data_IF_979010504749
#
_entry.id   IF_979010504749
#
_cell.length_a   1.000
_cell.length_b   1.000
_cell.length_c   1.000
_cell.angle_alpha   90.00
_cell.angle_beta   90.00
_cell.angle_gamma   90.00
#
_symmetry.space_group_name_H-M   'P 1'
#
loop_
_entity.id
_entity.type
_entity.pdbx_description
1 polymer ?
#
# COMPACT_ATOMS: atom_id res chain seq x y z
N UNK A 1 59.07 -2.05 -46.26
CA UNK A 1 58.19 -3.01 -46.15
C UNK A 1 57.29 -1.82 -45.53
N UNK A 2 56.84 -0.52 -45.67
CA UNK A 2 55.88 0.37 -44.64
C UNK A 2 55.04 1.22 -44.91
N UNK A 3 54.08 0.78 -46.03
CA UNK A 3 53.09 1.89 -46.40
C UNK A 3 51.34 0.59 -46.51
N UNK A 4 51.23 -0.06 -45.84
CA UNK A 4 50.04 -0.70 -45.68
C UNK A 4 48.88 0.27 -44.50
N UNK A 5 49.78 0.91 -43.28
CA UNK A 5 49.38 1.26 -42.61
C UNK A 5 48.31 2.87 -42.64
N UNK A 6 49.25 3.50 -43.92
CA UNK A 6 49.20 4.78 -44.06
C UNK A 6 47.48 5.24 -44.91
N UNK A 7 46.31 4.48 -44.94
CA UNK A 7 45.21 4.96 -45.62
C UNK A 7 44.04 4.24 -44.68
N UNK A 8 44.41 4.78 -43.78
CA UNK A 8 42.92 4.85 -42.79
C UNK A 8 42.72 6.22 -42.82
N UNK A 9 41.57 6.56 -43.81
CA UNK A 9 41.19 8.18 -43.84
C UNK A 9 40.97 8.66 -42.53
N UNK A 10 40.73 9.52 -42.27
CA UNK A 10 40.89 10.71 -41.18
C UNK A 10 39.27 10.41 -40.77
N UNK A 11 38.71 10.19 -41.70
CA UNK A 11 37.10 10.05 -41.48
C UNK A 11 36.86 8.91 -40.61
N UNK A 12 37.36 7.54 -40.50
CA UNK A 12 37.33 6.32 -39.57
C UNK A 12 37.81 6.66 -38.19
N UNK A 13 38.64 7.54 -38.07
CA UNK A 13 39.50 7.73 -36.88
C UNK A 13 38.31 8.19 -35.88
N UNK A 14 37.77 9.46 -36.55
CA UNK A 14 36.65 10.00 -36.29
C UNK A 14 35.31 9.76 -35.69
N UNK A 15 34.98 8.85 -36.68
CA UNK A 15 33.97 7.82 -36.71
C UNK A 15 34.13 6.74 -35.28
N UNK A 16 35.20 6.27 -34.94
CA UNK A 16 35.69 5.55 -33.86
C UNK A 16 35.56 6.29 -32.79
N UNK A 17 36.04 7.45 -32.60
CA UNK A 17 36.04 8.40 -31.32
C UNK A 17 34.28 8.48 -31.30
N UNK A 18 33.61 8.64 -32.00
CA UNK A 18 32.58 8.86 -31.83
C UNK A 18 31.55 8.05 -31.44
N UNK A 19 32.02 6.81 -32.01
CA UNK A 19 31.26 5.52 -31.64
C UNK A 19 31.80 5.12 -30.09
N UNK A 20 33.45 5.39 -29.68
CA UNK A 20 33.92 5.26 -28.16
C UNK A 20 33.14 6.24 -27.31
N UNK A 21 32.71 7.44 -27.49
CA UNK A 21 31.52 8.37 -26.53
C UNK A 21 30.41 8.12 -26.54
N UNK A 22 30.18 7.49 -27.68
CA UNK A 22 28.14 7.10 -27.62
C UNK A 22 28.44 5.69 -27.00
N UNK A 23 29.09 5.37 -26.47
CA UNK A 23 29.01 3.91 -25.60
C UNK A 23 29.38 4.01 -24.22
N UNK A 24 30.45 5.19 -24.02
CA UNK A 24 30.62 5.84 -22.72
C UNK A 24 29.36 6.15 -21.93
N UNK A 25 28.61 7.42 -22.64
CA UNK A 25 26.89 7.29 -22.50
C UNK A 25 26.18 6.83 -21.93
N UNK A 26 26.08 5.57 -22.89
CA UNK A 26 25.50 4.47 -22.92
C UNK A 26 25.63 3.64 -21.64
N UNK A 27 26.93 3.39 -21.15
CA UNK A 27 27.40 2.72 -20.06
C UNK A 27 27.02 3.69 -18.84
N UNK A 28 27.31 4.99 -19.05
CA UNK A 28 27.05 5.92 -17.77
C UNK A 28 25.30 6.18 -17.44
N UNK A 29 24.55 5.93 -18.41
CA UNK A 29 23.18 6.41 -18.23
C UNK A 29 22.88 4.72 -17.54
N UNK A 30 23.42 3.44 -17.58
CA UNK A 30 22.95 2.48 -17.04
C UNK A 30 23.36 2.35 -15.56
N UNK A 31 24.62 2.57 -15.37
CA UNK A 31 25.26 3.02 -13.96
C UNK A 31 24.08 3.58 -13.51
N UNK A 32 23.95 4.87 -14.13
CA UNK A 32 23.16 6.23 -13.04
C UNK A 32 21.41 5.25 -12.58
N UNK A 33 21.32 4.54 -13.86
CA UNK A 33 19.59 3.86 -13.34
C UNK A 33 19.71 2.95 -12.45
N UNK A 34 21.19 1.84 -13.06
CA UNK A 34 21.12 1.28 -11.48
C UNK A 34 21.61 1.69 -9.70
N UNK A 35 22.24 2.37 -9.89
CA UNK A 35 22.38 3.46 -9.03
C UNK A 35 21.39 3.58 -8.10
N UNK A 36 20.27 4.66 -8.96
CA UNK A 36 19.11 4.69 -8.61
C UNK A 36 17.97 4.10 -8.53
N UNK A 37 17.79 2.88 -8.94
CA UNK A 37 16.94 1.24 -8.20
C UNK A 37 17.76 1.03 -7.06
N UNK A 38 19.17 0.97 -7.06
CA UNK A 38 19.37 0.23 -5.81
C UNK A 38 19.24 1.04 -4.80
N UNK A 39 19.28 2.53 -5.08
CA UNK A 39 19.23 3.70 -3.75
C UNK A 39 17.66 3.61 -3.28
N UNK A 40 16.70 3.82 -3.98
CA UNK A 40 15.24 3.27 -4.27
C UNK A 40 14.98 2.10 -3.56
N UNK A 41 15.49 0.83 -3.75
CA UNK A 41 15.74 0.00 -2.84
C UNK A 41 15.89 0.03 -1.29
N UNK A 42 17.40 0.40 -1.53
CA UNK A 42 18.02 0.64 -0.24
C UNK A 42 17.40 1.96 1.05
N UNK A 43 16.79 2.90 0.26
CA UNK A 43 15.80 3.64 0.78
C UNK A 43 14.44 2.85 1.88
N UNK A 44 14.26 1.82 1.31
CA UNK A 44 13.18 1.30 2.19
C UNK A 44 13.79 0.22 3.13
N UNK A 45 15.16 0.20 3.65
CA UNK A 45 15.04 -0.81 4.47
C UNK A 45 15.95 -0.51 5.30
N UNK A 46 16.09 1.18 6.19
CA UNK A 46 17.22 1.25 6.95
C UNK A 46 16.17 2.68 7.62
N UNK A 47 15.01 2.73 7.95
CA UNK A 47 14.04 3.20 8.60
C UNK A 47 14.72 2.71 10.30
N UNK A 48 15.04 3.06 11.42
CA UNK A 48 14.55 1.96 12.50
C UNK A 48 12.87 1.51 12.84
N UNK A 49 12.90 -0.12 12.18
CA UNK A 49 12.37 -0.26 13.25
C UNK A 49 11.55 -0.21 13.99
N UNK A 50 10.94 1.60 14.48
CA UNK A 50 9.12 1.34 15.15
C UNK A 50 8.32 0.66 15.08
N UNK A 51 7.89 -0.27 15.41
CA UNK A 51 6.81 -1.21 15.62
C UNK A 51 5.58 -0.02 15.74
N UNK A 52 4.66 -0.13 14.54
CA UNK A 52 3.33 0.78 14.08
C UNK A 52 2.83 -0.03 15.09
N UNK A 53 2.23 1.47 16.23
CA UNK A 53 1.27 0.98 17.02
C UNK A 53 -0.12 0.52 16.11
N UNK A 54 -1.16 -1.10 16.49
CA UNK A 54 -1.93 -1.45 15.73
C UNK A 54 -3.05 -1.13 16.52
N UNK A 55 -4.14 -0.36 16.15
CA UNK A 55 -5.48 -0.81 16.11
C UNK A 55 -6.23 -1.69 15.90
N UNK A 56 -6.81 -2.65 16.69
CA UNK A 56 -7.70 -3.49 15.99
C UNK A 56 -8.99 -2.74 15.81
N UNK A 57 -9.59 -3.06 14.46
CA UNK A 57 -11.45 -2.53 14.16
C UNK A 57 -11.63 -3.47 13.75
N UNK A 58 -13.38 -3.49 14.33
CA UNK A 58 -14.35 -4.04 13.65
C UNK A 58 -15.83 -3.44 13.06
N UNK A 59 -16.08 -3.92 12.21
CA UNK A 59 -17.71 -2.93 11.45
C UNK A 59 -18.21 -4.48 10.83
N UNK A 60 -20.19 -3.96 10.78
CA UNK A 60 -20.33 -4.83 10.37
C UNK A 60 -21.28 -4.41 8.53
N UNK A 61 -20.97 -5.44 7.59
CA UNK A 61 -21.16 -4.69 6.46
C UNK A 61 -22.49 -5.39 6.23
N UNK A 62 -23.21 -5.12 6.11
CA UNK A 62 -24.81 -5.50 5.44
C UNK A 62 -24.36 -5.94 3.81
N UNK A 63 -25.25 -6.78 3.37
CA UNK A 63 -24.88 -7.46 1.96
C UNK A 63 -25.52 -6.55 1.16
N UNK A 64 -24.56 -5.63 -0.06
CA UNK A 64 -25.08 -5.12 -0.85
C UNK A 64 -24.07 -4.89 -1.95
N UNK A 65 -24.57 -4.54 -3.24
CA UNK A 65 -24.64 -4.15 -5.05
C UNK A 65 -22.79 -4.84 -5.17
N UNK A 66 -21.90 -4.36 -4.35
CA UNK A 66 -20.55 -4.53 -4.46
C UNK A 66 -20.01 -5.93 -3.13
N UNK A 67 -20.38 -6.20 -2.23
CA UNK A 67 -19.85 -7.15 -1.70
C UNK A 67 -20.96 -8.56 -1.87
N UNK A 68 -21.10 -9.33 -2.74
CA UNK A 68 -21.88 -10.69 -2.53
C UNK A 68 -21.25 -11.46 -1.56
N UNK A 69 -21.74 -12.60 -0.56
CA UNK A 69 -21.47 -12.99 0.58
C UNK A 69 -20.90 -14.35 0.09
N UNK A 70 -19.81 -14.55 -0.66
CA UNK A 70 -19.69 -15.96 -0.91
C UNK A 70 -18.54 -16.05 0.03
N UNK A 71 -18.94 -17.42 0.38
CA UNK A 71 -18.02 -18.94 1.83
C UNK A 71 -16.99 -18.69 1.22
N UNK A 72 -16.54 -18.31 0.29
CA UNK A 72 -15.12 -18.98 -0.48
C UNK A 72 -13.94 -17.19 0.30
N UNK A 73 -14.78 -16.14 0.69
CA UNK A 73 -14.36 -15.29 1.41
C UNK A 73 -13.93 -15.40 2.84
N UNK A 74 -14.24 -16.22 2.99
CA UNK A 74 -13.95 -16.59 4.87
C UNK A 74 -12.26 -17.51 5.01
N UNK A 75 -12.07 -18.04 3.67
CA UNK A 75 -10.55 -18.56 3.92
C UNK A 75 -9.88 -17.28 3.53
N UNK A 76 -8.96 -17.08 4.39
CA UNK A 76 -8.10 -16.23 4.15
C UNK A 76 -7.23 -16.14 3.18
N UNK A 77 -6.52 -17.62 2.67
CA UNK A 77 -5.61 -17.54 1.48
C UNK A 77 -6.13 -17.71 -0.03
N UNK A 78 -8.02 -17.50 0.53
CA UNK A 78 -8.45 -17.45 -1.08
C UNK A 78 -8.56 -15.83 -1.89
N UNK A 79 -8.07 -16.14 -3.06
CA UNK A 79 -8.49 -15.10 -3.82
C UNK A 79 -9.61 -14.02 -3.79
N UNK A 80 -10.41 -14.33 -3.11
CA UNK A 80 -12.49 -13.86 -2.90
C UNK A 80 -11.82 -13.27 -1.61
N UNK A 81 -10.90 -13.70 -0.37
CA UNK A 81 -10.49 -12.83 0.76
C UNK A 81 -9.49 -11.85 -0.26
N UNK A 82 -8.56 -12.13 -0.73
CA UNK A 82 -7.86 -10.71 -1.11
C UNK A 82 -8.79 -9.44 -1.54
N UNK A 83 -9.35 -10.39 -2.56
CA UNK A 83 -9.98 -9.06 -3.68
C UNK A 83 -11.03 -8.21 -2.47
N UNK A 84 -11.57 -8.56 -1.37
CA UNK A 84 -12.66 -8.22 -0.73
C UNK A 84 -11.64 -7.26 0.36
N UNK A 85 -10.73 -7.55 1.09
CA UNK A 85 -9.81 -7.11 1.97
C UNK A 85 -9.39 -6.09 1.14
N UNK A 86 -8.34 -6.08 0.04
CA UNK A 86 -7.99 -5.30 -0.38
C UNK A 86 -8.79 -4.03 -0.91
N UNK A 87 -10.32 -3.93 -0.85
CA UNK A 87 -11.14 -3.31 -1.39
C UNK A 87 -11.45 -2.38 -0.11
N UNK A 88 -11.69 -2.76 0.67
CA UNK A 88 -12.42 -2.63 2.16
C UNK A 88 -10.78 -1.61 2.88
N UNK A 89 -9.31 -2.56 2.28
CA UNK A 89 -7.89 -1.34 2.91
C UNK A 89 -8.00 -0.44 1.86
N UNK A 90 -8.31 -0.32 0.82
CA UNK A 90 -8.24 1.10 0.30
C UNK A 90 -9.27 1.86 0.03
N UNK A 91 -10.33 1.47 0.48
CA UNK A 91 -11.51 2.90 1.40
C UNK A 91 -10.97 3.20 2.38
N UNK A 92 -10.47 2.55 3.43
CA UNK A 92 -10.02 2.94 4.81
C UNK A 92 -8.55 3.53 4.31
N UNK A 93 -7.84 3.42 3.56
CA UNK A 93 -6.89 4.24 3.17
C UNK A 93 -7.34 5.51 2.40
N UNK A 94 -8.05 5.84 2.00
CA UNK A 94 -8.46 6.93 1.39
C UNK A 94 -9.22 7.68 2.81
N UNK A 95 -10.07 7.04 3.55
CA UNK A 95 -10.84 8.08 4.80
C UNK A 95 -9.36 8.55 5.58
N UNK A 96 -8.42 7.61 6.10
CA UNK A 96 -7.69 8.22 7.02
C UNK A 96 -6.22 9.41 6.48
N UNK A 97 -6.32 8.81 4.94
CA UNK A 97 -5.15 10.00 4.53
C UNK A 97 -5.99 11.32 3.83
N UNK A 98 -7.12 11.61 3.73
CA UNK A 98 -8.04 12.61 3.45
C UNK A 98 -8.20 13.24 5.11
N UNK A 99 -8.25 12.40 5.82
CA UNK A 99 -8.49 12.91 7.72
C UNK A 99 -7.57 13.87 7.74
N UNK A 100 -7.18 14.32 9.09
CA UNK A 100 -6.26 14.89 10.02
C UNK A 100 -5.07 14.06 10.32
N UNK A 101 -5.65 12.87 10.29
CA UNK A 101 -4.71 11.67 10.64
C UNK A 101 -3.51 11.24 9.52
N UNK A 102 -3.50 11.81 8.48
CA UNK A 102 -2.68 11.49 7.35
C UNK A 102 -1.13 11.54 7.75
N UNK A 103 -0.64 12.02 8.38
CA UNK A 103 0.89 12.07 8.58
C UNK A 103 1.07 10.29 9.79
N UNK A 104 0.04 10.33 10.62
CA UNK A 104 -0.50 9.51 11.75
C UNK A 104 -0.58 8.26 11.11
N UNK A 105 -1.01 7.87 10.30
CA UNK A 105 -1.75 7.01 9.69
C UNK A 105 -1.00 6.23 8.90
N UNK A 106 -0.21 4.79 8.19
CA UNK A 106 0.33 4.30 7.67
C UNK A 106 -0.08 3.13 6.67
N UNK A 107 -1.03 2.61 7.33
CA UNK A 107 -2.03 1.62 6.90
C UNK A 107 -3.22 0.80 7.50
N UNK A 108 -3.93 0.18 6.54
CA UNK A 108 -4.50 -0.86 7.06
C UNK A 108 -4.36 -1.90 6.23
N UNK A 109 -4.96 -3.23 7.06
CA UNK A 109 -5.07 -4.88 6.76
C UNK A 109 -6.28 -5.52 7.65
N UNK A 110 -7.30 -5.98 6.07
CA UNK A 110 -8.44 -7.19 6.90
C UNK A 110 -7.50 -8.27 7.19
N UNK A 111 -8.09 -8.39 8.59
CA UNK A 111 -7.44 -9.65 9.25
C UNK A 111 -8.32 -10.85 9.19
N UNK A 112 -9.73 -11.22 9.02
CA UNK A 112 -11.00 -11.58 9.29
C UNK A 112 -12.16 -11.24 8.47
N UNK A 113 -12.94 -12.31 8.33
CA UNK A 113 -14.13 -11.90 7.67
C UNK A 113 -14.60 -12.65 8.09
N UNK A 114 -16.34 -12.67 8.88
CA UNK A 114 -17.06 -14.10 9.72
C UNK A 114 -18.51 -13.63 9.43
N UNK A 115 -19.25 -14.34 9.35
CA UNK A 115 -20.52 -14.34 8.85
C UNK A 115 -21.44 -14.31 10.19
N UNK A 116 -22.07 -13.28 10.58
CA UNK A 116 -22.99 -12.94 11.70
C UNK A 116 -24.37 -13.93 11.28
N UNK A 117 -24.22 -14.97 12.45
CA UNK A 117 -25.72 -15.67 12.33
C UNK A 117 -26.98 -15.60 12.44
N UNK A 118 -27.06 -14.09 13.07
CA UNK A 118 -28.10 -13.87 12.98
C UNK A 118 -28.99 -12.67 12.56
N UNK A 119 -28.12 -12.25 11.34
CA UNK A 119 -28.15 -10.90 10.22
C UNK A 119 -27.47 -11.29 8.77
N UNK A 120 -27.88 -11.01 8.18
CA UNK A 120 -27.41 -11.16 6.80
C UNK A 120 -26.28 -9.90 6.81
N UNK A 121 -25.05 -10.44 7.62
CA UNK A 121 -24.11 -9.06 7.54
C UNK A 121 -22.71 -10.35 7.36
N UNK A 122 -21.71 -9.54 6.95
CA UNK A 122 -20.37 -10.25 7.68
C UNK A 122 -19.55 -8.93 8.25
N UNK A 123 -18.70 -9.40 9.36
CA UNK A 123 -18.29 -8.94 10.52
C UNK A 123 -16.96 -9.05 10.09
N UNK A 124 -16.21 -7.56 9.77
CA UNK A 124 -15.23 -7.95 9.36
C UNK A 124 -13.82 -7.11 10.23
N UNK A 125 -13.17 -7.91 10.73
CA UNK A 125 -11.76 -7.17 11.49
C UNK A 125 -10.84 -7.33 10.78
N UNK A 126 -10.34 -5.36 11.17
CA UNK A 126 -9.25 -5.19 10.29
C UNK A 126 -8.17 -4.67 11.79
N UNK A 127 -6.99 -4.36 10.99
CA UNK A 127 -5.61 -3.62 12.04
C UNK A 127 -5.50 -2.48 11.25
N UNK A 128 -5.53 -1.06 11.62
CA UNK A 128 -5.41 0.01 11.35
C UNK A 128 -3.96 0.34 11.98
N UNK A 129 -2.73 0.57 11.39
CA UNK A 129 -1.15 0.67 11.49
C UNK A 129 -1.01 2.15 11.84
N UNK A 130 -1.13 2.63 12.89
CA UNK A 130 -0.77 4.00 13.25
C UNK A 130 0.64 3.92 14.22
N UNK A 131 1.52 5.55 13.57
CA UNK A 131 2.60 5.75 14.16
C UNK A 131 2.38 5.58 15.72
N UNK A 132 3.75 5.06 16.13
CA UNK A 132 3.82 4.79 18.00
C UNK A 132 4.42 5.93 18.29
N UNK A 133 5.22 6.42 17.87
CA UNK A 133 6.12 7.65 18.13
C UNK A 133 4.53 9.26 18.76
N UNK A 134 3.99 8.70 18.58
CA UNK A 134 2.31 9.75 18.41
C UNK A 134 1.67 9.39 19.83
N UNK A 135 1.21 10.42 20.53
CA UNK A 135 0.38 10.06 21.68
C UNK A 135 -1.26 10.18 20.93
N UNK A 136 -1.93 8.72 20.32
CA UNK A 136 -3.04 8.90 19.51
C UNK A 136 -4.37 8.45 20.77
N UNK A 137 -5.41 9.25 20.44
CA UNK A 137 -6.65 9.11 21.05
C UNK A 137 -7.76 7.92 20.42
N UNK A 138 -7.33 7.08 20.66
CA UNK A 138 -8.48 6.22 19.47
C UNK A 138 -10.09 5.87 19.39
N UNK A 139 -10.46 7.28 20.24
CA UNK A 139 -11.92 7.67 19.79
C UNK A 139 -11.80 8.61 19.13
N UNK A 140 -10.68 9.07 18.82
CA UNK A 140 -10.74 10.19 17.33
C UNK A 140 -10.39 9.42 16.19
N UNK A 141 -9.86 8.60 16.49
CA UNK A 141 -9.51 7.46 14.92
C UNK A 141 -11.27 6.97 14.75
N UNK A 142 -12.16 6.70 15.85
CA UNK A 142 -13.17 5.74 15.49
C UNK A 142 -13.93 6.98 14.79
N UNK A 143 -14.25 8.28 15.61
CA UNK A 143 -15.37 9.33 15.38
C UNK A 143 -14.62 9.62 13.61
N UNK A 144 -13.22 9.70 13.26
CA UNK A 144 -13.16 9.87 11.87
C UNK A 144 -13.89 8.59 10.85
N UNK A 145 -13.78 7.04 10.93
CA UNK A 145 -14.24 6.67 10.62
C UNK A 145 -15.95 6.76 10.46
N UNK A 146 -16.48 6.48 11.78
CA UNK A 146 -18.11 6.81 11.68
C UNK A 146 -18.68 8.04 11.11
N UNK A 147 -17.83 9.30 11.55
CA UNK A 147 -18.86 10.22 10.93
C UNK A 147 -18.33 10.21 8.99
N UNK A 148 -17.27 9.82 8.65
CA UNK A 148 -17.42 9.57 6.98
C UNK A 148 -17.98 8.18 6.72
N UNK A 149 -18.83 6.88 7.46
CA UNK A 149 -19.37 6.58 7.23
C UNK A 149 -20.65 6.93 6.83
N UNK A 150 -21.28 8.03 8.09
CA UNK A 150 -22.30 7.89 8.50
C UNK A 150 -22.62 9.32 7.21
N UNK A 151 -21.78 9.95 6.40
CA UNK A 151 -21.70 10.76 5.21
C UNK A 151 -21.60 10.66 4.02
N UNK A 152 -21.50 9.69 4.19
CA UNK A 152 -20.26 9.33 2.47
C UNK A 152 -21.07 7.26 2.35
N UNK A 153 -21.81 6.79 3.47
CA UNK A 153 -21.26 5.76 3.58
C UNK A 153 -20.17 4.63 3.46
N UNK A 154 -20.37 3.26 2.96
CA UNK A 154 -18.74 2.75 2.41
C UNK A 154 -18.82 2.28 1.40
N UNK A 155 -18.32 2.86 0.04
CA UNK A 155 -18.07 2.68 -1.32
C UNK A 155 -19.60 1.81 -1.73
N UNK A 156 -20.57 2.10 -1.64
CA UNK A 156 -21.79 1.67 -1.87
C UNK A 156 -22.69 0.21 -1.04
N UNK A 157 -21.44 0.26 -0.27
CA UNK A 157 -22.28 -0.64 1.08
C UNK A 157 -22.59 -0.34 2.36
N UNK A 158 -23.63 -1.16 2.76
CA UNK A 158 -24.05 -0.34 4.19
C UNK A 158 -23.06 -0.60 5.21
N UNK A 159 -22.79 0.20 6.05
CA UNK A 159 -21.90 -0.21 7.46
C UNK A 159 -22.99 0.28 8.44
N UNK A 160 -23.45 -0.64 9.25
CA UNK A 160 -23.68 0.09 10.80
C UNK A 160 -22.65 0.77 11.29
N UNK A 161 -23.20 1.90 11.37
CA UNK A 161 -22.10 3.10 12.14
C UNK A 161 -22.03 2.31 13.58
N UNK A 162 -23.22 2.20 14.43
CA UNK A 162 -23.21 1.84 15.89
C UNK A 162 -22.01 0.52 15.99
N UNK A 163 -21.51 -0.30 14.90
CA UNK A 163 -20.91 -1.70 14.77
C UNK A 163 -19.36 -1.35 14.33
N UNK A 164 -19.43 0.20 14.23
CA UNK A 164 -17.75 0.17 14.24
C UNK A 164 -16.93 -0.06 15.95
N UNK A 165 -16.28 -0.26 16.01
CA UNK A 165 -15.54 -0.65 16.90
C UNK A 165 -14.03 -0.36 16.90
N UNK A 166 -12.99 0.36 17.29
CA UNK A 166 -11.82 0.23 17.44
C UNK A 166 -10.90 0.23 18.87
N UNK A 167 -10.13 -0.78 19.20
CA UNK A 167 -9.34 -0.85 20.41
C UNK A 167 -7.89 -0.93 20.05
N UNK A 168 -6.95 -0.73 20.83
CA UNK A 168 -5.68 -0.59 20.78
C UNK A 168 -5.26 -2.12 20.99
N UNK A 169 -4.84 -3.07 20.48
CA UNK A 169 -3.80 -4.02 20.06
C UNK A 169 -2.92 -4.16 20.53
N UNK A 170 -2.59 -4.50 22.03
CA UNK A 170 -1.12 -5.33 22.62
C UNK A 170 -0.97 -6.45 21.41
N UNK A 171 0.40 -6.72 21.70
CA UNK A 171 0.96 -8.32 21.26
C UNK A 171 1.95 -7.99 22.41
N UNK A 172 1.26 -9.19 23.40
CA UNK A 172 2.42 -9.74 23.93
C UNK A 172 4.15 -10.11 23.59
#
# INVERSE_FOLDING_TARGET
MSSVFDKISPRHKLKLIMWLILLFIIVGVVVVVLIFTISKMHSVSSSSLHVPLRLEGHFLVIEGPLLKFDGRLLLKNSEQFTIHANKIQRQLNVIYRQSEYELVYSGSEVTQFRFVPAIPALDVTFILKVRSDVDIDVINFLDVLRNYVRARGFDGNTIDDKSISLEIKHFP
#
